data_IF_558233611166
#
_entry.id   IF_558233611166
#
_cell.length_a   1.000
_cell.length_b   1.000
_cell.length_c   1.000
_cell.angle_alpha   90.00
_cell.angle_beta   90.00
_cell.angle_gamma   90.00
#
_symmetry.space_group_name_H-M   'P 1'
#
loop_
_entity.id
_entity.type
_entity.pdbx_description
1 polymer ?
#
# COMPACT_ATOMS: atom_id res chain seq x y z
N UNK A 1 31.06 -9.63 -11.75
CA UNK A 1 31.43 -10.60 -12.31
C UNK A 1 32.47 -10.60 -13.77
N UNK A 2 33.63 -11.24 -14.02
CA UNK A 2 34.32 -10.78 -15.15
C UNK A 2 34.52 -11.65 -16.21
N UNK A 3 34.08 -13.27 -15.82
CA UNK A 3 33.76 -13.80 -17.00
C UNK A 3 32.15 -14.25 -17.69
N UNK A 4 31.08 -13.07 -17.05
CA UNK A 4 30.10 -12.60 -17.65
C UNK A 4 29.68 -11.76 -18.92
N UNK A 5 30.92 -10.58 -18.48
CA UNK A 5 31.33 -9.51 -19.33
C UNK A 5 31.89 -10.12 -20.91
N UNK A 6 32.94 -10.90 -20.72
CA UNK A 6 33.83 -11.67 -21.73
C UNK A 6 32.74 -12.17 -22.59
N UNK A 7 31.80 -13.31 -22.03
CA UNK A 7 31.07 -14.31 -22.62
C UNK A 7 30.12 -13.30 -23.58
N UNK A 8 29.34 -12.00 -22.85
CA UNK A 8 28.24 -11.44 -23.73
C UNK A 8 29.11 -10.65 -24.62
N UNK A 9 30.48 -10.08 -24.74
CA UNK A 9 31.16 -9.68 -25.82
C UNK A 9 32.11 -10.50 -26.67
N UNK A 10 32.12 -11.91 -26.56
CA UNK A 10 33.08 -12.56 -27.72
C UNK A 10 32.96 -12.88 -28.86
N UNK A 11 31.66 -12.06 -29.28
CA UNK A 11 31.67 -11.89 -30.72
C UNK A 11 32.15 -10.66 -31.21
N UNK A 12 32.05 -9.75 -30.26
CA UNK A 12 33.05 -8.18 -30.72
C UNK A 12 34.40 -8.34 -30.57
N UNK A 13 34.73 -9.02 -29.77
CA UNK A 13 36.09 -8.99 -29.16
C UNK A 13 37.26 -10.40 -29.11
N UNK A 14 38.22 -10.33 -29.44
CA UNK A 14 38.59 -11.70 -29.23
C UNK A 14 39.10 -11.66 -27.15
N UNK A 15 38.68 -13.08 -27.12
CA UNK A 15 38.38 -13.71 -25.53
C UNK A 15 40.08 -13.31 -24.87
N UNK A 16 41.05 -13.59 -25.77
CA UNK A 16 42.32 -13.37 -25.22
C UNK A 16 42.36 -11.86 -24.80
N UNK A 17 42.12 -10.94 -25.73
CA UNK A 17 42.03 -9.66 -24.90
C UNK A 17 41.27 -9.14 -24.42
N UNK A 18 40.18 -9.70 -23.78
CA UNK A 18 39.67 -9.22 -22.91
C UNK A 18 39.54 -9.84 -21.62
N UNK A 19 40.41 -11.33 -21.63
CA UNK A 19 41.10 -11.93 -20.45
C UNK A 19 42.21 -11.25 -19.95
N UNK A 20 42.87 -10.49 -20.80
CA UNK A 20 43.89 -9.34 -20.13
C UNK A 20 43.68 -8.50 -19.47
N UNK A 21 42.67 -7.37 -20.05
CA UNK A 21 42.04 -5.90 -20.27
C UNK A 21 41.60 -5.83 -18.49
N UNK A 22 40.86 -7.38 -18.24
CA UNK A 22 40.17 -7.68 -16.87
C UNK A 22 41.23 -8.23 -15.88
N UNK A 23 42.37 -9.13 -16.15
CA UNK A 23 43.15 -9.55 -15.27
C UNK A 23 42.99 -10.75 -14.78
N UNK A 24 42.22 -11.33 -15.98
CA UNK A 24 41.88 -13.14 -15.69
C UNK A 24 42.31 -13.77 -16.43
N UNK A 25 42.48 -15.33 -16.59
CA UNK A 25 43.13 -16.09 -16.87
C UNK A 25 42.41 -17.00 -18.18
N UNK A 26 42.37 -17.19 -19.13
CA UNK A 26 41.80 -18.10 -20.09
C UNK A 26 41.42 -18.99 -20.01
N UNK A 27 42.19 -20.00 -19.03
CA UNK A 27 41.97 -20.92 -18.68
C UNK A 27 40.36 -21.06 -17.60
N UNK A 28 40.49 -20.68 -16.87
CA UNK A 28 39.47 -19.87 -16.21
C UNK A 28 38.59 -19.70 -16.69
N UNK A 29 38.51 -19.10 -17.98
CA UNK A 29 37.32 -18.24 -18.51
C UNK A 29 36.55 -19.73 -19.06
N UNK A 30 37.20 -20.41 -19.87
CA UNK A 30 36.82 -21.72 -20.76
C UNK A 30 36.22 -22.75 -19.39
N UNK A 31 36.98 -23.52 -18.39
CA UNK A 31 36.73 -23.42 -17.10
C UNK A 31 35.36 -23.22 -16.92
N UNK A 32 35.13 -22.00 -16.48
CA UNK A 32 33.76 -21.49 -16.28
C UNK A 32 32.75 -21.47 -17.13
N UNK A 33 33.08 -21.38 -18.48
CA UNK A 33 31.76 -21.23 -19.32
C UNK A 33 31.41 -22.77 -19.75
N UNK A 34 32.40 -23.63 -19.76
CA UNK A 34 32.03 -25.41 -19.43
C UNK A 34 31.71 -25.61 -18.15
N UNK A 35 31.35 -24.97 -17.02
CA UNK A 35 30.85 -25.21 -15.41
C UNK A 35 29.66 -25.76 -15.70
N UNK A 36 29.38 -27.36 -15.53
CA UNK A 36 27.52 -27.05 -15.61
C UNK A 36 26.65 -26.44 -13.97
N UNK A 37 25.35 -26.04 -14.50
CA UNK A 37 25.11 -25.77 -13.38
C UNK A 37 24.82 -26.36 -11.68
N UNK A 38 25.32 -25.51 -10.81
CA UNK A 38 25.14 -26.26 -9.34
C UNK A 38 24.20 -26.85 -9.05
N UNK A 39 24.28 -27.96 -8.48
CA UNK A 39 22.65 -28.40 -7.89
C UNK A 39 21.68 -27.58 -6.80
N UNK A 40 22.54 -26.57 -6.65
CA UNK A 40 21.68 -25.04 -5.57
C UNK A 40 21.21 -24.04 -6.70
N UNK A 41 21.67 -23.98 -7.73
CA UNK A 41 20.96 -23.19 -9.11
C UNK A 41 20.22 -23.83 -9.79
N UNK A 42 20.15 -24.95 -9.85
CA UNK A 42 19.17 -25.95 -10.53
C UNK A 42 18.12 -26.28 -9.72
N UNK A 43 18.16 -26.87 -8.13
CA UNK A 43 17.00 -26.45 -7.36
C UNK A 43 16.46 -24.89 -6.62
N UNK A 44 17.12 -23.75 -7.17
CA UNK A 44 16.59 -22.83 -7.40
C UNK A 44 16.05 -22.20 -8.70
N UNK A 45 16.27 -22.70 -9.61
CA UNK A 45 14.95 -22.73 -10.87
C UNK A 45 13.90 -23.14 -10.71
N UNK A 46 14.11 -24.50 -10.27
CA UNK A 46 12.98 -25.58 -9.61
C UNK A 46 12.05 -25.20 -9.06
N UNK A 47 12.44 -24.09 -7.77
CA UNK A 47 11.61 -23.70 -6.93
C UNK A 47 10.59 -22.12 -7.44
N UNK A 48 11.40 -21.58 -7.96
CA UNK A 48 11.15 -20.46 -8.80
C UNK A 48 9.62 -20.83 -9.92
N UNK A 49 9.77 -21.99 -10.86
CA UNK A 49 8.74 -22.76 -11.24
C UNK A 49 7.62 -22.46 -10.63
N UNK A 50 7.53 -23.41 -9.30
CA UNK A 50 6.65 -23.12 -8.72
C UNK A 50 6.06 -21.66 -8.10
N UNK A 51 7.04 -20.94 -7.15
CA UNK A 51 6.85 -19.47 -6.83
C UNK A 51 6.10 -18.65 -7.20
N UNK A 52 6.32 -18.92 -9.39
CA UNK A 52 5.69 -18.27 -10.57
C UNK A 52 4.35 -18.60 -10.63
N UNK A 53 4.06 -19.82 -10.41
CA UNK A 53 2.55 -20.61 -10.36
C UNK A 53 1.71 -20.12 -9.46
N UNK A 54 2.61 -20.47 -7.93
CA UNK A 54 1.38 -19.55 -6.64
C UNK A 54 1.34 -18.22 -6.72
N UNK A 55 2.56 -17.17 -7.63
CA UNK A 55 2.27 -16.04 -7.27
C UNK A 55 1.52 -15.51 -8.35
N UNK A 56 1.00 -16.54 -9.77
CA UNK A 56 0.21 -16.45 -10.06
C UNK A 56 -1.01 -16.41 -10.13
N UNK A 57 -1.38 -17.74 -9.35
CA UNK A 57 -2.87 -17.94 -9.13
C UNK A 57 -3.26 -17.09 -7.84
N UNK A 58 -2.38 -16.93 -6.96
CA UNK A 58 -3.33 -15.92 -6.42
C UNK A 58 -3.41 -14.27 -6.81
N UNK A 59 -3.17 -14.32 -7.72
CA UNK A 59 -3.37 -12.96 -9.07
C UNK A 59 -2.38 -12.02 -8.79
N UNK A 60 -1.43 -12.35 -8.26
CA UNK A 60 -0.40 -11.53 -7.99
C UNK A 60 -0.21 -10.83 -6.70
N UNK A 61 -1.29 -11.19 -5.68
CA UNK A 61 -1.55 -10.43 -4.24
C UNK A 61 -0.62 -10.71 -3.39
N UNK A 62 -0.12 -12.45 -3.77
CA UNK A 62 0.93 -12.80 -2.45
C UNK A 62 2.31 -12.15 -2.61
N UNK A 63 2.83 -11.89 -1.65
CA UNK A 63 4.10 -11.25 -1.67
C UNK A 63 5.04 -12.43 -1.15
N UNK A 64 6.15 -12.20 -0.48
CA UNK A 64 7.14 -13.13 0.11
C UNK A 64 6.62 -13.99 0.98
N UNK A 65 6.47 -13.08 2.46
CA UNK A 65 5.52 -14.19 3.11
C UNK A 65 4.28 -14.84 2.58
N UNK A 66 3.70 -14.41 2.17
CA UNK A 66 2.53 -15.41 1.54
C UNK A 66 2.78 -16.46 0.86
N UNK A 67 4.15 -16.18 -0.23
CA UNK A 67 4.34 -17.02 -1.23
C UNK A 67 5.01 -18.53 -0.13
N UNK A 68 5.93 -17.62 0.92
CA UNK A 68 6.55 -18.73 1.40
C UNK A 68 5.83 -19.85 2.89
N UNK A 69 4.53 -19.11 3.32
CA UNK A 69 3.48 -20.25 3.81
C UNK A 69 2.87 -21.11 2.96
N UNK A 70 2.54 -20.62 1.33
CA UNK A 70 1.79 -21.40 0.52
C UNK A 70 2.99 -22.93 0.14
N UNK A 71 3.72 -22.37 -0.12
CA UNK A 71 4.90 -23.51 -0.45
C UNK A 71 5.34 -24.26 0.91
N UNK A 72 5.18 -23.73 2.41
CA UNK A 72 5.56 -24.78 3.39
C UNK A 72 3.88 -25.70 3.66
N UNK A 73 2.88 -24.99 3.12
CA UNK A 73 1.72 -25.74 2.81
C UNK A 73 1.37 -27.17 2.33
N UNK A 74 2.21 -26.96 1.11
CA UNK A 74 2.27 -27.60 -0.02
C UNK A 74 3.88 -29.18 0.31
N UNK A 75 4.20 -28.57 1.37
CA UNK A 75 5.39 -29.57 1.62
C UNK A 75 6.92 -28.98 1.53
N UNK A 76 7.07 -28.12 1.09
CA UNK A 76 8.10 -27.82 0.50
C UNK A 76 9.22 -27.10 1.97
N UNK A 77 10.37 -27.39 1.99
CA UNK A 77 11.56 -27.34 3.20
C UNK A 77 12.09 -26.53 2.26
N UNK A 78 11.43 -24.86 2.83
CA UNK A 78 12.28 -23.43 2.24
C UNK A 78 12.31 -22.51 2.96
N UNK A 79 13.57 -21.89 3.33
CA UNK A 79 13.39 -20.64 4.37
C UNK A 79 13.14 -19.62 3.31
N UNK A 80 12.60 -18.64 4.15
CA UNK A 80 11.67 -17.61 3.56
C UNK A 80 13.07 -16.53 3.23
N UNK A 81 13.89 -16.35 3.69
CA UNK A 81 14.48 -15.38 2.81
C UNK A 81 15.01 -15.81 1.13
N UNK A 82 15.34 -17.34 1.46
CA UNK A 82 15.82 -17.86 0.07
C UNK A 82 14.49 -17.75 -0.96
N UNK A 83 13.23 -17.36 -0.77
CA UNK A 83 11.74 -17.44 -1.23
C UNK A 83 11.93 -15.76 -1.71
N UNK A 84 12.02 -14.89 -0.54
CA UNK A 84 12.06 -13.43 -1.33
C UNK A 84 13.34 -13.21 -2.32
N UNK A 85 14.71 -13.45 -1.63
CA UNK A 85 15.41 -13.40 -2.22
C UNK A 85 15.64 -13.85 -4.28
N UNK A 86 14.78 -14.68 -4.59
CA UNK A 86 14.15 -15.71 -5.76
C UNK A 86 13.08 -14.41 -6.47
N UNK A 87 12.03 -14.41 -5.42
CA UNK A 87 11.16 -13.62 -5.94
C UNK A 87 11.53 -11.80 -6.26
N UNK A 88 12.76 -11.48 -5.13
CA UNK A 88 13.35 -9.93 -5.55
C UNK A 88 14.13 -10.18 -7.14
N UNK A 89 15.23 -11.54 -7.31
CA UNK A 89 16.01 -11.73 -8.52
C UNK A 89 14.96 -11.68 -9.74
N UNK A 90 13.58 -12.19 -9.21
CA UNK A 90 12.32 -12.30 -10.64
C UNK A 90 11.76 -11.25 -11.26
N UNK A 91 11.80 -10.24 -10.13
CA UNK A 91 10.95 -8.98 -10.11
C UNK A 91 9.52 -9.24 -9.72
N UNK A 92 9.17 -10.37 -9.13
CA UNK A 92 7.91 -10.76 -8.53
C UNK A 92 7.91 -10.30 -6.91
N UNK A 93 6.54 -9.38 -7.34
CA UNK A 93 5.98 -8.50 -6.47
C UNK A 93 4.42 -8.28 -6.22
N UNK A 94 4.07 -7.85 -4.69
CA UNK A 94 2.55 -8.16 -4.55
C UNK A 94 2.26 -6.91 -5.22
N UNK A 95 0.94 -6.99 -5.81
CA UNK A 95 -0.01 -6.06 -6.46
C UNK A 95 -1.22 -5.74 -5.17
N UNK A 96 -1.34 -4.57 -4.75
CA UNK A 96 -2.17 -4.22 -3.77
C UNK A 96 -3.08 -3.41 -4.45
N UNK A 97 -4.54 -3.48 -4.74
CA UNK A 97 -5.19 -3.00 -5.14
C UNK A 97 -5.91 -2.15 -4.24
N UNK A 98 -5.65 -0.73 -4.79
CA UNK A 98 -6.32 0.32 -3.40
C UNK A 98 -8.11 0.06 -4.05
N UNK A 99 -8.63 -0.36 -2.67
CA UNK A 99 -9.80 -0.21 -2.55
C UNK A 99 -10.78 0.95 -3.14
N UNK A 100 -11.15 1.25 -4.09
CA UNK A 100 -11.96 2.42 -4.70
C UNK A 100 -12.76 2.78 -3.57
N UNK A 101 -13.43 3.56 -2.48
CA UNK A 101 -14.56 3.79 -2.21
C UNK A 101 -15.42 5.24 -2.89
N UNK A 102 -16.17 4.86 -3.83
CA UNK A 102 -16.73 6.60 -4.57
C UNK A 102 -17.89 6.95 -3.07
N UNK A 103 -17.71 7.52 -2.50
CA UNK A 103 -18.10 8.86 -1.33
C UNK A 103 -19.22 9.07 -1.47
N UNK A 104 -19.73 9.30 -2.77
CA UNK A 104 -21.04 10.46 -3.19
C UNK A 104 -21.44 10.00 -4.33
N UNK A 105 -22.75 9.63 -4.48
CA UNK A 105 -22.90 9.36 -5.22
C UNK A 105 -23.46 10.97 -6.36
N UNK A 106 -22.45 11.91 -7.15
CA UNK A 106 -22.64 12.63 -7.58
C UNK A 106 -23.53 13.24 -8.80
N UNK A 107 -24.03 12.37 -9.36
CA UNK A 107 -24.51 11.77 -10.49
C UNK A 107 -26.48 11.60 -10.45
N UNK A 108 -26.67 12.89 -9.56
CA UNK A 108 -28.06 13.25 -9.51
C UNK A 108 -28.74 14.39 -9.46
N UNK A 109 -30.10 14.62 -10.26
CA UNK A 109 -30.68 15.81 -10.66
C UNK A 109 -31.06 16.64 -9.64
N UNK A 110 -31.06 16.38 -8.33
CA UNK A 110 -31.17 17.58 -7.08
C UNK A 110 -30.45 18.78 -7.52
N UNK A 111 -30.90 19.62 -7.06
CA UNK A 111 -30.08 20.94 -6.79
C UNK A 111 -28.65 20.32 -6.54
N UNK A 112 -28.11 21.02 -6.58
CA UNK A 112 -25.91 21.13 -6.10
C UNK A 112 -26.15 22.24 -5.13
N UNK A 113 -26.07 22.86 -4.18
CA UNK A 113 -25.83 23.52 -3.25
C UNK A 113 -24.36 24.77 -3.99
N UNK A 114 -24.49 25.71 -4.35
CA UNK A 114 -23.24 26.50 -4.19
C UNK A 114 -21.58 26.13 -3.43
N UNK A 115 -20.70 26.01 -3.71
CA UNK A 115 -19.66 26.04 -2.90
C UNK A 115 -18.99 27.30 -2.68
N UNK A 116 -19.61 27.72 -1.89
CA UNK A 116 -19.55 28.84 -0.98
C UNK A 116 -18.22 29.10 -0.80
N UNK A 117 -17.29 28.19 -0.37
CA UNK A 117 -16.40 28.24 0.54
C UNK A 117 -14.76 28.31 -0.01
N UNK A 118 -15.82 27.28 -1.52
CA UNK A 118 -14.34 27.19 -2.43
C UNK A 118 -12.60 26.76 -1.87
N UNK A 119 -13.03 25.86 -0.67
CA UNK A 119 -11.98 25.64 -0.25
C UNK A 119 -10.97 26.45 0.49
N UNK A 120 -11.50 27.81 0.78
CA UNK A 120 -11.05 28.88 1.38
C UNK A 120 -11.02 28.23 2.76
N UNK A 121 -10.18 27.99 3.50
CA UNK A 121 -10.20 27.66 5.20
C UNK A 121 -9.40 28.68 6.19
N UNK A 122 -9.25 29.94 5.83
CA UNK A 122 -8.49 30.83 6.24
C UNK A 122 -9.69 31.61 6.34
N UNK A 123 -9.99 32.14 7.63
CA UNK A 123 -11.29 32.92 7.88
C UNK A 123 -10.89 34.08 9.17
N UNK A 124 -10.98 35.38 8.01
CA UNK A 124 -10.38 36.43 9.24
C UNK A 124 -11.35 36.44 10.68
N UNK A 125 -12.17 36.00 10.45
CA UNK A 125 -13.54 36.56 12.25
C UNK A 125 -13.85 34.58 12.19
N UNK A 126 -14.24 34.84 14.11
CA UNK A 126 -14.88 33.50 14.66
C UNK A 126 -15.95 34.01 13.98
N UNK A 127 -17.45 32.98 14.10
CA UNK A 127 -18.70 32.24 14.02
C UNK A 127 -18.81 32.91 12.24
N UNK A 128 -17.79 32.77 11.36
CA UNK A 128 -18.26 32.65 9.83
C UNK A 128 -18.59 31.62 8.84
N UNK A 129 -17.55 30.79 9.26
CA UNK A 129 -17.86 29.73 8.49
C UNK A 129 -17.30 27.90 9.24
N UNK A 130 -18.04 27.58 9.79
CA UNK A 130 -18.39 26.50 10.26
C UNK A 130 -18.30 25.07 9.68
N UNK A 131 -17.15 23.96 9.85
CA UNK A 131 -17.15 23.01 9.17
C UNK A 131 -17.59 21.63 10.13
N UNK A 132 -18.57 20.83 9.28
CA UNK A 132 -19.44 19.70 10.20
C UNK A 132 -18.95 18.48 9.97
N UNK A 133 -18.57 17.82 10.20
CA UNK A 133 -18.66 16.07 9.92
C UNK A 133 -19.29 15.50 11.00
N UNK A 134 -19.94 14.24 10.22
CA UNK A 134 -20.52 13.27 11.07
C UNK A 134 -20.03 11.79 10.94
N UNK A 135 -19.57 11.21 11.96
CA UNK A 135 -18.92 10.08 11.74
C UNK A 135 -19.78 8.82 12.59
N UNK A 136 -19.17 7.77 12.16
CA UNK A 136 -20.13 6.46 12.88
C UNK A 136 -18.81 5.91 13.98
N UNK A 137 -18.77 5.67 15.18
CA UNK A 137 -17.93 4.97 16.41
C UNK A 137 -18.56 3.74 16.44
N UNK A 138 -17.48 2.50 16.48
CA UNK A 138 -18.15 0.89 16.82
C UNK A 138 -17.98 1.25 18.44
N UNK A 139 -19.16 0.80 19.12
CA UNK A 139 -19.04 0.64 20.48
C UNK A 139 -19.31 -1.10 20.35
N UNK A 140 -19.35 -1.72 22.07
CA UNK A 140 -19.70 -2.81 22.58
C UNK A 140 -21.49 -2.87 22.41
N UNK A 141 -21.59 -2.03 22.68
CA UNK A 141 -23.21 -1.27 22.85
C UNK A 141 -24.19 -1.04 21.04
N UNK A 142 -23.18 -1.16 19.90
CA UNK A 142 -23.65 -0.67 19.20
C UNK A 142 -22.82 0.38 18.22
N UNK A 143 -23.53 1.06 17.23
CA UNK A 143 -23.14 2.20 16.46
C UNK A 143 -23.58 3.22 17.08
N UNK A 144 -22.39 4.26 17.89
CA UNK A 144 -22.98 5.91 17.97
C UNK A 144 -22.58 6.83 16.71
N UNK A 145 -23.17 7.62 16.39
CA UNK A 145 -22.75 8.70 15.66
C UNK A 145 -22.61 10.27 16.19
N UNK A 146 -21.02 10.13 15.60
CA UNK A 146 -20.72 11.31 16.46
C UNK A 146 -20.52 13.08 15.67
N UNK A 147 -21.41 13.53 15.36
CA UNK A 147 -21.56 14.81 15.15
C UNK A 147 -20.43 15.83 15.65
N UNK A 148 -19.41 16.66 15.01
CA UNK A 148 -18.57 17.23 15.02
C UNK A 148 -18.82 18.78 14.29
N UNK A 149 -18.94 19.67 15.26
CA UNK A 149 -19.08 20.86 14.55
C UNK A 149 -17.68 21.63 14.90
N UNK A 150 -17.17 22.38 13.64
CA UNK A 150 -15.84 23.23 14.40
C UNK A 150 -15.74 24.80 13.58
N UNK A 151 -15.55 25.74 14.48
CA UNK A 151 -15.29 26.83 13.49
C UNK A 151 -14.01 26.95 13.25
N UNK A 152 -13.91 27.22 11.60
CA UNK A 152 -12.65 27.19 11.34
C UNK A 152 -11.90 28.48 11.21
N UNK A 153 -12.11 29.61 12.10
CA UNK A 153 -10.90 30.50 12.51
C UNK A 153 -10.27 29.95 13.18
N UNK A 154 -10.42 29.09 14.43
CA UNK A 154 -9.84 28.37 15.28
C UNK A 154 -8.62 27.74 15.01
N UNK A 155 -8.84 26.93 14.12
CA UNK A 155 -7.41 26.16 13.25
C UNK A 155 -6.47 26.96 12.46
N UNK A 156 -6.67 28.17 12.35
CA UNK A 156 -4.91 29.15 11.62
C UNK A 156 -4.39 29.21 12.47
N UNK A 157 -4.80 29.57 13.98
CA UNK A 157 -3.55 29.68 15.06
C UNK A 157 -2.97 28.18 15.15
N UNK A 158 -2.24 27.51 14.34
CA UNK A 158 -1.42 26.64 14.67
C UNK A 158 0.13 27.03 15.89
N UNK A 159 0.07 27.49 17.27
CA UNK A 159 0.90 27.36 17.79
C UNK A 159 1.45 26.29 18.25
N UNK A 160 2.72 25.65 18.35
CA UNK A 160 2.70 24.11 19.01
C UNK A 160 3.13 24.57 20.76
N UNK A 161 2.81 23.75 21.22
CA UNK A 161 2.56 24.03 23.14
C UNK A 161 3.05 24.62 23.58
N UNK A 162 1.88 25.53 24.35
CA UNK A 162 1.91 26.32 25.25
C UNK A 162 0.92 26.11 26.34
N UNK A 163 1.10 25.60 27.63
CA UNK A 163 0.05 25.50 28.35
C UNK A 163 0.39 26.90 29.04
N UNK A 164 -0.86 27.88 29.09
CA UNK A 164 -0.94 29.09 29.73
C UNK A 164 -2.19 29.23 30.42
N UNK A 165 -2.16 29.72 31.66
CA UNK A 165 -3.55 29.69 32.14
C UNK A 165 -3.75 31.26 31.74
N UNK A 166 -5.18 30.99 30.83
CA UNK A 166 -5.60 32.25 30.63
C UNK A 166 -7.17 32.29 30.25
N UNK A 167 -8.13 32.58 31.36
CA UNK A 167 -9.54 32.17 31.07
C UNK A 167 -10.01 32.72 29.56
N UNK A 168 -9.96 32.22 28.75
CA UNK A 168 -11.42 32.78 28.10
C UNK A 168 -11.86 30.74 27.40
N UNK A 169 -13.13 30.55 28.25
CA UNK A 169 -13.89 28.75 27.25
C UNK A 169 -14.35 29.93 26.17
N UNK A 170 -14.36 29.36 24.94
CA UNK A 170 -15.15 29.78 23.97
C UNK A 170 -16.18 28.16 23.89
N UNK A 171 -16.83 27.62 23.85
CA UNK A 171 -17.48 26.36 23.82
C UNK A 171 -17.73 25.70 22.53
N UNK A 172 -17.22 24.80 23.01
CA UNK A 172 -16.78 23.62 22.05
C UNK A 172 -18.03 22.91 22.48
N UNK A 173 -19.66 23.06 22.06
CA UNK A 173 -20.67 22.09 22.28
C UNK A 173 -20.45 20.73 21.81
N UNK A 174 -19.93 19.93 22.49
CA UNK A 174 -20.28 18.69 22.01
C UNK A 174 -21.35 18.42 22.84
N UNK A 175 -22.56 17.80 21.76
CA UNK A 175 -24.00 17.93 21.94
C UNK A 175 -24.36 16.30 21.69
N UNK A 176 -23.92 15.37 22.99
CA UNK A 176 -24.50 14.11 22.19
C UNK A 176 -25.69 14.03 22.54
N UNK A 177 -26.28 14.00 21.98
CA UNK A 177 -28.00 13.13 22.30
C UNK A 177 -28.46 12.12 22.34
N UNK A 178 -28.39 11.40 23.66
CA UNK A 178 -29.20 9.76 23.44
C UNK A 178 -30.34 10.15 23.34
N UNK A 179 -30.52 8.71 22.01
CA UNK A 179 -31.90 8.57 22.02
C UNK A 179 -33.41 8.99 21.99
N UNK A 180 -33.76 9.16 20.76
CA UNK A 180 -34.50 8.90 20.15
C UNK A 180 -34.67 7.51 18.67
N UNK A 181 -35.73 6.35 19.26
CA UNK A 181 -35.95 5.69 17.95
C UNK A 181 -36.67 6.88 16.69
N UNK A 182 -35.92 6.69 15.92
CA UNK A 182 -36.92 7.72 14.71
C UNK A 182 -37.25 6.25 14.00
N UNK A 183 -38.77 5.93 14.01
CA UNK A 183 -39.70 5.18 13.60
C UNK A 183 -39.26 4.70 12.07
N UNK A 184 -39.04 3.23 12.04
CA UNK A 184 -38.68 2.65 10.65
C UNK A 184 -40.09 3.44 9.98
N UNK A 185 -39.99 3.53 8.43
CA UNK A 185 -40.88 3.89 8.07
C UNK A 185 -41.05 2.27 7.52
N UNK A 186 -42.59 1.79 7.05
CA UNK A 186 -42.81 0.80 6.40
C UNK A 186 -42.13 0.82 4.85
N UNK A 187 -41.31 -0.05 4.76
CA UNK A 187 -41.01 -0.49 3.01
C UNK A 187 -42.61 -0.73 2.59
N UNK A 188 -42.96 0.01 1.67
CA UNK A 188 -44.11 -0.27 1.12
C UNK A 188 -43.28 -1.30 -0.40
N UNK A 189 -43.84 -2.52 0.02
CA UNK A 189 -44.09 -3.62 -0.91
C UNK A 189 -45.34 -3.19 -1.98
N UNK A 190 -45.18 -3.06 -3.45
CA UNK A 190 -46.31 -2.87 -4.52
C UNK A 190 -45.84 -3.21 -5.82
N UNK A 191 -46.55 -4.01 -6.44
CA UNK A 191 -47.14 -5.57 -6.98
C UNK A 191 -46.02 -6.30 -7.84
#
# INVERSE_FOLDING_TARGET
MRYRVIQEHDRRYPIRLMCRALAVSPAGYYAWRGRPESRRAAANRTLLVTIRVLHQDSRQTYGSPSIWRALRKQGHQVGEHRVARLMRHDGLRAKTVKKWRATTYSSHGLPVAANTLDRQFRVPQPNRVWAGDITYVWTLEGWLYLAVLLDLYSRVKGHPNVLSSGHRKFPTRITSSSRRPFARAPLSASP
#
